data_IF_050633490132
#
_entry.id   IF_050633490132
#
_cell.length_a   1.000
_cell.length_b   1.000
_cell.length_c   1.000
_cell.angle_alpha   90.00
_cell.angle_beta   90.00
_cell.angle_gamma   90.00
#
_symmetry.space_group_name_H-M   'P 1'
#
loop_
_entity.id
_entity.type
_entity.pdbx_description
1 polymer ?
#
# COMPACT_ATOMS: atom_id res chain seq x y z
N UNK A 1 10.60 33.89 19.13
CA UNK A 1 9.92 34.59 17.55
C UNK A 1 10.95 33.02 16.88
N UNK A 2 10.19 31.47 16.71
CA UNK A 2 10.14 30.87 16.19
C UNK A 2 9.68 30.87 14.45
N UNK A 3 10.96 31.06 13.95
CA UNK A 3 10.50 31.04 12.29
C UNK A 3 10.07 29.49 11.91
N UNK A 4 8.88 29.93 11.07
CA UNK A 4 8.37 29.06 10.12
C UNK A 4 9.24 28.32 9.08
N UNK A 5 10.27 27.40 9.67
CA UNK A 5 10.98 26.55 8.02
C UNK A 5 9.47 26.53 6.94
N UNK A 6 10.06 27.15 5.95
CA UNK A 6 9.21 26.65 4.57
C UNK A 6 9.38 25.75 4.24
N UNK A 7 8.67 24.80 3.77
CA UNK A 7 8.84 23.54 3.14
C UNK A 7 9.28 23.67 1.84
N UNK A 8 10.54 23.61 2.04
CA UNK A 8 11.51 23.24 1.07
C UNK A 8 10.64 22.62 -0.75
N UNK A 9 10.90 23.53 -1.80
CA UNK A 9 11.07 23.36 -3.31
C UNK A 9 10.67 21.63 -3.50
N UNK A 10 11.72 21.19 -2.79
CA UNK A 10 12.28 19.49 -2.65
C UNK A 10 10.62 18.84 -1.96
N UNK A 11 10.11 19.04 -1.18
CA UNK A 11 9.36 18.76 -0.06
C UNK A 11 8.40 18.66 -0.40
N UNK A 12 7.71 20.33 -1.14
CA UNK A 12 6.60 20.43 -2.24
C UNK A 12 6.22 19.25 -2.58
N UNK A 13 7.74 18.98 -3.96
CA UNK A 13 7.21 17.96 -5.26
C UNK A 13 7.14 16.76 -4.80
N UNK A 14 8.03 16.46 -3.65
CA UNK A 14 7.88 14.97 -3.10
C UNK A 14 6.59 15.03 -2.33
N UNK A 15 6.27 15.85 -1.84
CA UNK A 15 4.73 15.42 -1.18
C UNK A 15 3.51 15.12 -2.58
N UNK A 16 3.61 16.23 -3.04
CA UNK A 16 2.99 16.28 -4.81
C UNK A 16 2.89 15.05 -5.12
N UNK A 17 3.88 14.30 -5.78
CA UNK A 17 4.25 13.26 -6.11
C UNK A 17 3.59 12.06 -5.24
N UNK A 18 3.79 12.12 -4.08
CA UNK A 18 3.08 10.94 -3.45
C UNK A 18 1.84 10.91 -3.74
N UNK A 19 1.14 12.49 -3.59
CA UNK A 19 -0.83 12.54 -3.77
C UNK A 19 -1.21 12.29 -5.10
N UNK A 20 -0.27 12.43 -6.05
CA UNK A 20 -0.52 12.19 -7.51
C UNK A 20 -0.51 10.16 -7.64
N UNK A 21 0.38 9.84 -6.91
CA UNK A 21 0.61 8.46 -7.07
C UNK A 21 -0.74 7.88 -6.48
N UNK A 22 -0.60 8.45 -5.51
CA UNK A 22 -2.15 7.71 -4.63
C UNK A 22 -2.93 8.44 -5.20
N UNK A 23 -3.52 9.15 -6.25
CA UNK A 23 -5.15 9.55 -6.99
C UNK A 23 -4.91 8.55 -7.88
N UNK A 24 -3.79 8.23 -8.65
CA UNK A 24 -3.48 7.58 -9.83
C UNK A 24 -4.15 6.04 -9.51
N UNK A 25 -3.48 5.28 -8.06
CA UNK A 25 -4.07 4.21 -7.62
C UNK A 25 -5.34 4.25 -7.67
N UNK A 26 -6.18 4.98 -7.07
CA UNK A 26 -7.76 4.64 -6.69
C UNK A 26 -8.89 5.20 -8.10
N UNK A 27 -8.26 5.76 -8.68
CA UNK A 27 -9.41 6.33 -9.95
C UNK A 27 -9.19 5.53 -10.99
N UNK A 28 -9.96 4.55 -11.51
CA UNK A 28 -10.50 3.75 -12.61
C UNK A 28 -9.75 4.42 -14.12
N UNK A 29 -9.69 5.54 -14.14
CA UNK A 29 -9.90 5.89 -15.73
C UNK A 29 -8.36 7.70 -15.11
N UNK A 30 -7.58 7.26 -14.50
CA UNK A 30 -6.94 8.72 -13.97
C UNK A 30 -6.48 9.76 -15.30
N UNK A 31 -7.40 10.64 -15.23
CA UNK A 31 -6.70 11.84 -16.25
C UNK A 31 -5.68 12.90 -15.78
N UNK A 32 -5.28 13.47 -16.27
CA UNK A 32 -4.03 14.46 -15.73
C UNK A 32 -5.44 15.84 -15.01
N UNK A 33 -6.40 16.09 -16.32
CA UNK A 33 -7.19 17.04 -15.79
C UNK A 33 -7.99 16.65 -14.24
N UNK A 34 -8.47 15.42 -14.09
CA UNK A 34 -9.17 14.64 -13.27
C UNK A 34 -8.34 14.92 -11.76
N UNK A 35 -7.19 14.38 -11.95
CA UNK A 35 -5.85 14.46 -10.82
C UNK A 35 -5.71 15.89 -10.48
N UNK A 36 -5.60 17.04 -11.25
CA UNK A 36 -5.58 18.24 -11.29
C UNK A 36 -6.26 19.29 -10.43
N UNK A 37 -8.32 18.60 -10.40
CA UNK A 37 -9.26 19.36 -9.85
C UNK A 37 -9.79 18.32 -8.69
N UNK A 38 -8.97 16.94 -8.48
CA UNK A 38 -9.18 16.49 -7.00
C UNK A 38 -8.18 16.90 -5.99
N UNK A 39 -6.93 17.24 -6.92
CA UNK A 39 -5.88 17.52 -5.40
C UNK A 39 -5.42 19.05 -5.26
N UNK A 40 -6.60 19.41 -6.27
CA UNK A 40 -6.58 20.90 -6.29
C UNK A 40 -5.05 21.64 -6.65
N UNK A 41 -4.31 21.25 -7.31
CA UNK A 41 -3.37 21.51 -8.11
C UNK A 41 -2.88 21.94 -9.65
N UNK A 42 -2.07 22.44 -9.64
CA UNK A 42 -2.18 23.19 -11.35
C UNK A 42 -2.42 22.05 -12.27
N UNK A 43 -2.46 22.26 -13.39
CA UNK A 43 -2.15 21.29 -14.86
C UNK A 43 -1.04 21.13 -14.98
N UNK A 44 -0.30 22.33 -14.98
CA UNK A 44 1.31 22.42 -15.27
C UNK A 44 2.07 21.59 -14.02
N UNK A 45 1.78 21.56 -12.92
CA UNK A 45 1.84 21.03 -11.53
C UNK A 45 2.06 19.17 -11.97
N UNK A 46 0.66 18.89 -12.30
CA UNK A 46 0.19 17.26 -12.57
C UNK A 46 1.78 16.97 -13.69
N UNK A 47 0.81 17.87 -14.86
CA UNK A 47 1.72 17.05 -15.98
C UNK A 47 3.37 17.46 -15.95
N UNK A 48 3.98 17.57 -15.51
CA UNK A 48 5.27 17.94 -15.33
C UNK A 48 5.73 16.56 -14.25
N UNK A 49 5.28 16.23 -13.40
CA UNK A 49 4.91 15.11 -11.96
C UNK A 49 4.95 13.81 -12.71
N UNK A 50 3.97 13.72 -13.32
CA UNK A 50 3.40 12.68 -14.62
C UNK A 50 4.58 12.05 -15.40
N UNK A 51 4.87 13.14 -16.25
CA UNK A 51 5.73 13.10 -17.07
C UNK A 51 6.96 12.68 -16.49
N UNK A 52 7.73 12.83 -15.52
CA UNK A 52 8.67 12.45 -14.97
C UNK A 52 8.49 11.12 -14.61
N UNK A 53 7.44 10.82 -14.42
CA UNK A 53 7.25 8.70 -13.52
C UNK A 53 6.93 8.17 -14.87
N UNK A 54 6.85 8.79 -15.87
CA UNK A 54 5.91 8.25 -17.09
C UNK A 54 7.74 8.02 -17.73
N UNK A 55 8.74 9.12 -17.72
CA UNK A 55 10.08 8.56 -18.07
C UNK A 55 10.97 7.81 -17.14
N UNK A 56 10.58 7.79 -16.27
CA UNK A 56 11.16 6.91 -15.32
C UNK A 56 10.62 5.57 -15.78
N UNK A 57 9.10 4.99 -16.14
CA UNK A 57 8.85 3.95 -16.53
C UNK A 57 7.96 3.56 -15.19
N UNK A 58 7.74 4.32 -14.19
CA UNK A 58 6.92 3.95 -12.69
C UNK A 58 5.29 3.75 -13.69
N UNK A 59 5.15 4.83 -14.64
CA UNK A 59 3.73 5.21 -15.52
C UNK A 59 3.69 4.68 -16.71
N UNK A 60 2.68 4.75 -17.37
CA UNK A 60 2.24 4.15 -18.58
C UNK A 60 0.75 5.06 -18.53
N UNK A 61 1.23 5.29 -20.36
CA UNK A 61 -0.59 6.05 -20.81
C UNK A 61 -1.05 4.12 -21.37
N UNK A 62 -2.77 4.84 -20.76
CA UNK A 62 -3.06 3.88 -21.33
C UNK A 62 -4.61 4.38 -22.19
N UNK A 63 -4.89 3.48 -23.27
CA UNK A 63 -6.54 4.04 -23.76
C UNK A 63 -7.97 3.70 -23.32
N UNK A 64 -8.42 4.77 -22.88
CA UNK A 64 -9.93 4.65 -22.44
C UNK A 64 -10.61 4.30 -23.34
N UNK A 65 -11.25 2.48 -22.90
CA UNK A 65 -12.19 2.11 -23.46
C UNK A 65 -13.55 2.86 -23.25
N UNK A 66 -13.59 3.88 -24.26
CA UNK A 66 -15.00 4.26 -24.24
C UNK A 66 -16.10 3.66 -25.21
N UNK A 67 -17.12 3.36 -24.91
CA UNK A 67 -17.94 2.71 -25.37
C UNK A 67 -19.05 3.90 -26.10
N UNK A 68 -18.59 4.54 -26.18
CA UNK A 68 -19.51 5.75 -26.88
C UNK A 68 -18.40 6.44 -27.89
N UNK A 69 -18.83 6.35 -29.12
CA UNK A 69 -18.20 7.23 -30.24
C UNK A 69 -18.69 8.66 -30.22
N UNK A 70 -17.60 9.53 -29.63
CA UNK A 70 -17.97 11.06 -29.66
C UNK A 70 -17.02 11.15 -30.60
N UNK A 71 -17.89 11.55 -32.03
CA UNK A 71 -17.17 12.17 -33.39
C UNK A 71 -16.61 13.60 -32.96
N UNK A 72 -15.43 13.18 -32.46
CA UNK A 72 -14.74 15.01 -31.82
C UNK A 72 -13.34 14.37 -32.58
N UNK A 73 -12.79 15.17 -33.27
CA UNK A 73 -11.19 15.03 -34.24
C UNK A 73 -10.56 15.87 -33.14
N UNK A 74 -9.95 14.55 -32.36
CA UNK A 74 -9.30 15.50 -31.86
C UNK A 74 -8.44 13.71 -31.40
N UNK A 75 -7.07 14.07 -30.63
CA UNK A 75 -6.12 12.58 -29.64
C UNK A 75 -7.11 12.06 -28.62
N UNK A 76 -7.24 10.95 -28.97
CA UNK A 76 -8.32 9.97 -28.27
C UNK A 76 -7.32 10.44 -26.63
N UNK A 77 -8.24 11.00 -25.56
CA UNK A 77 -7.76 10.91 -23.56
C UNK A 77 -7.06 10.00 -23.64
N UNK A 78 -6.10 9.65 -23.25
CA UNK A 78 -5.04 8.63 -22.70
C UNK A 78 -5.55 8.73 -21.08
N UNK A 79 -5.68 7.55 -20.30
CA UNK A 79 -5.45 7.56 -18.93
C UNK A 79 -4.60 7.10 -18.56
N UNK A 80 -3.67 7.84 -17.42
CA UNK A 80 -2.21 7.26 -16.41
C UNK A 80 -2.82 6.42 -15.56
N UNK A 81 -2.08 4.58 -15.50
CA UNK A 81 -1.67 3.92 -14.92
C UNK A 81 -0.55 3.68 -14.42
N UNK A 82 -0.10 3.06 -13.49
CA UNK A 82 0.93 2.27 -12.84
C UNK A 82 1.17 1.36 -14.32
N UNK A 83 2.73 1.27 -14.57
CA UNK A 83 3.48 0.21 -15.13
C UNK A 83 3.65 -1.21 -14.26
N UNK A 84 2.31 -2.33 -14.43
CA UNK A 84 2.47 -3.54 -13.75
C UNK A 84 3.69 -4.18 -13.29
N UNK A 85 4.35 -3.77 -14.21
CA UNK A 85 6.07 -4.77 -13.80
C UNK A 85 6.82 -4.25 -13.26
N UNK A 86 6.86 -2.52 -13.51
CA UNK A 86 8.02 -1.57 -12.89
C UNK A 86 8.27 -2.06 -11.52
N UNK A 87 7.53 -2.26 -10.81
CA UNK A 87 8.48 -2.95 -9.21
C UNK A 87 6.57 -3.78 -8.76
N UNK A 88 7.42 -4.59 -7.63
CA UNK A 88 6.64 -5.22 -7.08
C UNK A 88 6.69 -5.34 -5.45
N UNK A 89 5.90 -6.17 -4.81
CA UNK A 89 5.71 -6.03 -3.19
C UNK A 89 5.52 -7.18 -2.42
N UNK A 90 5.28 -7.79 -1.39
CA UNK A 90 4.99 -8.67 -0.64
C UNK A 90 4.43 -8.52 0.65
N UNK A 91 3.08 -9.53 0.72
CA UNK A 91 2.34 -8.85 1.69
C UNK A 91 2.19 -9.84 2.29
N UNK A 92 2.33 -10.31 3.64
CA UNK A 92 2.54 -10.95 4.70
C UNK A 92 1.02 -10.36 6.00
N UNK A 93 0.10 -11.61 6.38
CA UNK A 93 -0.58 -11.68 7.27
C UNK A 93 -0.74 -12.81 7.80
N UNK A 94 -0.83 -12.23 9.50
CA UNK A 94 -0.76 -13.19 10.60
C UNK A 94 -2.15 -13.40 10.85
N UNK A 95 -2.96 -14.65 10.40
CA UNK A 95 -4.19 -14.56 10.88
C UNK A 95 -4.55 -15.64 12.08
N UNK A 96 -5.43 -15.59 12.72
CA UNK A 96 -5.56 -16.65 13.87
C UNK A 96 -5.75 -17.55 13.36
N UNK A 97 -5.98 -18.41 12.24
CA UNK A 97 -5.93 -19.63 11.90
C UNK A 97 -4.87 -20.08 10.67
N UNK A 98 -5.00 -19.10 10.23
CA UNK A 98 -3.34 -19.26 9.35
C UNK A 98 -2.78 -17.72 8.80
N UNK A 99 -1.47 -18.30 8.11
CA UNK A 99 -0.60 -16.89 7.96
C UNK A 99 -0.90 -17.04 6.15
N UNK A 100 -0.95 -15.99 5.82
CA UNK A 100 -1.32 -16.03 3.78
C UNK A 100 -0.61 -15.37 4.01
N UNK A 101 0.23 -15.08 2.82
CA UNK A 101 1.44 -14.07 1.74
C UNK A 101 0.97 -14.14 0.63
N UNK A 102 1.30 -12.98 -0.43
CA UNK A 102 1.38 -12.78 -1.61
C UNK A 102 2.46 -11.96 -1.84
N UNK A 103 2.16 -12.15 -3.23
CA UNK A 103 3.50 -11.52 -4.44
C UNK A 103 2.59 -10.56 -5.16
N UNK A 104 2.30 -9.45 -5.16
CA UNK A 104 2.20 -8.37 -6.20
C UNK A 104 2.34 -7.24 -7.01
N UNK A 105 2.41 -7.26 -7.99
CA UNK A 105 2.44 -5.93 -9.09
C UNK A 105 2.00 -4.54 -8.27
N UNK A 106 2.41 -3.45 -9.33
CA UNK A 106 2.25 -1.99 -8.63
C UNK A 106 0.53 -1.92 -8.81
N UNK A 107 -0.12 -2.84 -9.68
CA UNK A 107 -1.17 -2.35 -10.20
C UNK A 107 -2.99 -3.22 -9.17
N UNK A 108 -1.86 -3.86 -8.03
CA UNK A 108 -2.35 -4.60 -6.81
C UNK A 108 -3.05 -5.84 -7.46
N UNK A 109 -2.13 -6.46 -8.52
CA UNK A 109 -2.55 -8.01 -9.09
C UNK A 109 -1.41 -8.55 -8.22
N UNK A 110 -2.54 -10.01 -7.80
CA UNK A 110 -2.06 -10.96 -7.15
C UNK A 110 -1.03 -12.24 -8.34
N UNK A 111 -0.08 -11.82 -8.08
CA UNK A 111 0.77 -13.00 -9.08
C UNK A 111 1.20 -14.35 -8.08
N UNK A 112 1.36 -14.09 -7.08
CA UNK A 112 1.63 -15.56 -6.49
C UNK A 112 0.82 -15.64 -4.78
N UNK A 113 0.25 -16.58 -4.10
CA UNK A 113 -0.35 -16.60 -3.18
C UNK A 113 0.06 -17.93 -2.67
N UNK A 114 0.23 -17.89 -0.82
CA UNK A 114 0.67 -19.41 -0.16
C UNK A 114 -0.22 -18.71 1.24
N UNK A 115 0.19 -20.32 1.77
CA UNK A 115 -1.12 -20.13 2.71
C UNK A 115 -0.24 -21.54 3.64
N UNK A 116 -0.18 -20.93 5.00
CA UNK A 116 0.31 -21.47 5.92
C UNK A 116 0.03 -21.66 7.40
N UNK A 117 -0.26 -22.84 7.87
CA UNK A 117 -0.69 -22.47 9.56
C UNK A 117 -0.09 -21.47 10.40
N UNK A 118 -0.70 -21.29 11.07
CA UNK A 118 -0.72 -19.76 12.22
C UNK A 118 0.70 -20.23 13.12
N UNK A 119 1.03 -18.86 13.23
CA UNK A 119 2.23 -18.74 13.68
C UNK A 119 2.70 -19.70 14.76
N UNK A 120 4.12 -20.00 15.29
CA UNK A 120 4.45 -20.54 16.41
C UNK A 120 4.43 -19.27 17.67
N UNK A 121 4.17 -20.05 19.07
CA UNK A 121 3.63 -19.31 20.04
C UNK A 121 4.83 -18.48 20.18
N UNK A 122 5.88 -18.46 20.19
CA UNK A 122 6.77 -17.73 21.20
C UNK A 122 7.49 -16.40 20.10
N UNK A 123 8.02 -15.68 20.45
CA UNK A 123 8.49 -14.34 19.12
C UNK A 123 9.19 -15.05 18.23
N UNK A 124 10.49 -15.31 18.56
CA UNK A 124 11.85 -16.14 18.09
C UNK A 124 11.02 -17.35 17.14
N UNK A 125 10.54 -18.19 17.40
CA UNK A 125 9.47 -19.17 16.28
C UNK A 125 9.08 -18.50 15.34
N UNK A 126 7.94 -17.28 16.04
CA UNK A 126 7.42 -16.66 14.72
C UNK A 126 7.97 -16.00 14.07
N UNK A 127 9.00 -15.12 14.47
CA UNK A 127 10.07 -14.47 13.78
C UNK A 127 10.84 -15.06 12.11
N UNK A 128 11.09 -16.20 13.06
CA UNK A 128 12.17 -17.19 11.98
C UNK A 128 10.96 -17.40 11.19
N UNK A 129 9.47 -18.38 11.11
CA UNK A 129 8.62 -18.31 10.53
C UNK A 129 8.09 -17.35 9.60
N UNK A 130 8.08 -16.56 10.17
CA UNK A 130 7.63 -15.30 8.76
C UNK A 130 9.00 -14.86 8.10
N UNK A 131 10.05 -15.10 8.36
CA UNK A 131 11.68 -15.01 7.72
C UNK A 131 11.91 -15.67 6.60
N UNK A 132 11.04 -16.98 6.85
CA UNK A 132 11.10 -18.10 5.83
C UNK A 132 9.85 -17.81 4.92
N UNK A 133 8.87 -17.67 5.51
CA UNK A 133 7.85 -17.28 4.32
C UNK A 133 7.99 -16.03 3.53
N UNK A 134 8.74 -14.97 3.74
CA UNK A 134 8.87 -13.89 3.18
C UNK A 134 10.42 -14.48 2.40
N UNK A 135 11.22 -15.56 2.47
CA UNK A 135 12.07 -15.22 1.83
C UNK A 135 11.69 -16.42 0.55
N UNK A 136 10.16 -17.43 0.78
CA UNK A 136 10.00 -17.74 -0.20
C UNK A 136 9.86 -17.23 -1.03
N UNK A 137 8.58 -15.96 -0.86
CA UNK A 137 8.08 -15.18 -1.81
C UNK A 137 8.98 -14.59 -2.57
N UNK A 138 10.23 -14.10 -1.66
CA UNK A 138 11.52 -13.48 -2.51
C UNK A 138 12.02 -14.53 -3.93
N UNK A 139 11.94 -15.64 -3.32
CA UNK A 139 12.80 -16.65 -4.51
C UNK A 139 11.11 -16.69 -5.22
N UNK A 140 10.49 -16.33 -5.26
CA UNK A 140 9.17 -16.72 -6.36
C UNK A 140 9.42 -15.33 -7.14
N UNK A 141 9.48 -13.87 -6.56
CA UNK A 141 9.83 -12.77 -7.27
C UNK A 141 10.75 -13.01 -8.15
N UNK A 142 12.08 -13.77 -8.89
CA UNK A 142 13.03 -14.63 -9.30
C UNK A 142 13.42 -12.75 -9.84
N UNK A 143 14.54 -12.21 -8.96
CA UNK A 143 14.74 -10.94 -9.21
C UNK A 143 14.18 -9.62 -9.81
N UNK A 144 13.07 -10.13 -9.25
CA UNK A 144 12.13 -8.84 -9.80
C UNK A 144 12.21 -7.56 -8.66
N UNK A 145 12.37 -5.92 -9.40
CA UNK A 145 12.13 -5.11 -8.30
C UNK A 145 11.08 -5.21 -7.42
N UNK A 146 11.44 -5.83 -6.32
CA UNK A 146 10.99 -5.13 -4.87
C UNK A 146 10.75 -4.46 -4.11
N UNK A 147 9.66 -3.77 -3.99
CA UNK A 147 9.89 -2.48 -3.28
C UNK A 147 10.06 -2.66 -1.69
N UNK A 148 9.37 -3.74 -0.97
CA UNK A 148 9.54 -4.00 0.52
C UNK A 148 8.15 -4.74 0.55
N UNK A 149 8.74 -5.50 2.20
CA UNK A 149 7.23 -6.48 2.45
C UNK A 149 6.60 -5.41 3.32
N UNK A 150 5.01 -5.44 3.23
CA UNK A 150 4.03 -5.11 4.29
C UNK A 150 3.78 -6.54 5.53
N UNK A 151 3.97 -6.33 6.34
CA UNK A 151 3.33 -7.27 7.10
C UNK A 151 1.85 -7.08 8.48
N UNK A 152 0.84 -7.51 8.30
CA UNK A 152 -0.29 -7.18 8.91
C UNK A 152 -0.14 -8.11 10.19
N UNK A 153 -0.24 -7.81 11.50
CA UNK A 153 0.03 -8.76 12.88
C UNK A 153 -1.67 -7.97 13.98
N UNK A 154 -1.49 -9.17 14.58
CA UNK A 154 -2.78 -8.63 15.22
C UNK A 154 -2.26 -7.88 16.45
N UNK A 155 -2.77 -7.07 17.14
CA UNK A 155 -2.75 -6.53 18.28
C UNK A 155 -2.45 -5.17 18.06
N UNK A 156 -2.33 -4.21 18.79
CA UNK A 156 -1.76 -2.48 18.89
C UNK A 156 -0.39 -2.35 18.28
N UNK A 157 0.02 -2.00 16.84
CA UNK A 157 1.20 -2.17 16.47
C UNK A 157 1.58 -0.10 15.91
N UNK A 158 2.66 0.33 16.89
CA UNK A 158 2.87 1.57 16.34
C UNK A 158 4.00 1.16 14.51
N UNK A 159 3.85 2.07 14.05
CA UNK A 159 4.15 1.78 12.35
C UNK A 159 4.87 2.67 12.26
N UNK A 160 5.17 3.87 13.02
CA UNK A 160 6.50 4.58 12.92
C UNK A 160 7.53 3.97 13.46
N UNK A 161 7.26 3.35 14.63
CA UNK A 161 8.81 2.92 14.98
C UNK A 161 8.77 1.23 14.79
N UNK A 162 7.82 0.88 14.16
CA UNK A 162 7.89 -0.59 13.76
C UNK A 162 7.99 -1.51 14.91
N UNK A 163 7.15 -1.17 16.19
CA UNK A 163 7.10 -1.87 16.96
C UNK A 163 5.35 -2.73 17.83
N UNK A 164 5.61 -4.23 18.05
CA UNK A 164 4.44 -4.13 18.64
C UNK A 164 4.18 -3.65 19.86
N UNK A 165 3.07 -2.72 19.87
CA UNK A 165 2.90 -2.12 21.51
C UNK A 165 1.90 -3.21 22.30
N UNK A 166 0.85 -3.86 21.75
CA UNK A 166 0.06 -4.75 22.46
C UNK A 166 -0.06 -6.23 21.57
N UNK A 167 -0.18 -6.93 22.22
CA UNK A 167 -0.51 -8.72 21.93
C UNK A 167 -1.02 -9.35 22.29
N UNK A 168 -2.05 -10.31 22.25
CA UNK A 168 -2.43 -11.26 22.91
C UNK A 168 -1.28 -12.26 23.94
N UNK A 169 -0.05 -12.21 22.77
CA UNK A 169 1.05 -12.73 23.38
C UNK A 169 2.17 -11.97 24.13
N UNK A 170 2.34 -12.29 25.42
CA UNK A 170 3.03 -11.29 26.28
C UNK A 170 4.67 -10.80 25.67
N UNK A 171 5.06 -12.05 25.19
CA UNK A 171 6.19 -12.40 25.03
C UNK A 171 6.70 -11.29 23.56
N UNK A 172 5.40 -11.23 22.70
CA UNK A 172 5.82 -10.16 21.77
C UNK A 172 5.49 -9.04 21.68
N UNK A 173 5.00 -7.95 23.03
CA UNK A 173 4.83 -6.81 23.49
C UNK A 173 6.74 -6.20 23.65
N UNK A 174 6.36 -4.97 22.64
CA UNK A 174 7.50 -4.39 22.94
C UNK A 174 8.77 -4.46 21.94
N UNK A 175 8.39 -5.92 21.12
CA UNK A 175 9.23 -6.17 20.21
C UNK A 175 9.83 -4.64 18.95
N UNK A 176 10.81 -4.90 18.26
CA UNK A 176 10.89 -4.09 17.14
C UNK A 176 11.00 -4.77 15.81
N UNK A 177 9.96 -5.36 15.90
CA UNK A 177 9.79 -6.35 14.87
C UNK A 177 9.77 -5.91 13.39
N UNK A 178 9.84 -4.81 12.74
CA UNK A 178 10.01 -4.62 11.84
C UNK A 178 11.28 -4.44 11.55
N UNK A 179 12.31 -3.74 12.41
CA UNK A 179 13.76 -4.07 12.24
C UNK A 179 14.27 -5.31 12.72
N UNK A 180 13.72 -6.31 13.46
CA UNK A 180 14.05 -7.89 13.20
C UNK A 180 13.85 -8.28 12.25
N UNK A 181 13.12 -8.00 11.20
CA UNK A 181 12.66 -8.62 9.79
C UNK A 181 13.51 -8.18 9.05
N UNK A 182 14.05 -6.44 8.93
CA UNK A 182 14.94 -5.81 7.82
C UNK A 182 16.05 -6.16 8.51
N UNK A 183 17.02 -6.81 9.45
CA UNK A 183 17.90 -7.60 9.85
C UNK A 183 18.45 -8.56 9.13
N UNK A 184 17.19 -9.45 8.87
CA UNK A 184 16.70 -10.44 8.04
C UNK A 184 16.78 -11.21 6.30
N UNK A 185 16.02 -10.19 6.20
CA UNK A 185 15.63 -10.24 5.24
C UNK A 185 16.08 -9.56 3.97
N UNK A 186 16.74 -7.83 4.90
CA UNK A 186 17.42 -6.81 3.40
C UNK A 186 16.44 -6.04 3.15
N UNK A 187 15.51 -5.91 2.87
CA UNK A 187 14.33 -5.62 2.10
C UNK A 187 13.25 -4.34 3.56
N UNK A 188 13.03 -2.90 3.06
CA UNK A 188 12.17 -1.93 4.08
C UNK A 188 10.81 -3.28 4.31
N UNK A 189 10.38 -3.25 5.47
CA UNK A 189 9.63 -4.11 6.26
C UNK A 189 8.88 -2.60 6.70
N UNK A 190 7.45 -2.84 6.31
CA UNK A 190 6.11 -1.79 6.86
C UNK A 190 5.38 -2.71 7.90
N UNK A 191 4.95 -2.57 9.24
CA UNK A 191 4.15 -3.79 9.94
C UNK A 191 2.98 -2.35 10.29
N UNK A 192 1.63 -3.01 10.13
CA UNK A 192 0.66 -2.52 10.88
C UNK A 192 -0.57 -3.81 11.31
N UNK A 193 -1.81 -3.23 11.82
CA UNK A 193 -2.53 -4.17 12.59
C UNK A 193 -3.30 -4.68 10.96
N UNK A 194 -3.51 -6.30 11.23
CA UNK A 194 -3.88 -7.02 10.73
C UNK A 194 -5.64 -6.66 9.32
N UNK A 195 -5.93 -6.10 10.83
CA UNK A 195 -7.13 -5.70 10.20
C UNK A 195 -7.45 -4.35 9.85
N UNK A 196 -6.89 -3.26 10.04
CA UNK A 196 -7.20 -2.16 9.28
C UNK A 196 -5.95 -2.33 8.17
N UNK A 197 -4.81 -3.14 7.80
CA UNK A 197 -4.74 -3.37 6.42
C UNK A 197 -5.70 -4.27 5.54
N UNK A 198 -6.78 -5.18 6.24
CA UNK A 198 -7.80 -5.38 5.07
C UNK A 198 -8.87 -4.53 5.13
N UNK A 199 -9.04 -3.14 6.21
CA UNK A 199 -10.30 -2.19 5.82
C UNK A 199 -9.69 -1.31 4.92
N UNK A 200 -8.10 -1.14 4.70
CA UNK A 200 -7.16 -0.29 3.14
C UNK A 200 -7.13 -1.09 2.01
N UNK A 201 -6.81 -2.24 1.96
CA UNK A 201 -7.10 -3.17 1.01
C UNK A 201 -8.50 -2.93 0.17
N UNK A 202 -9.59 -3.33 1.15
CA UNK A 202 -11.01 -3.00 0.81
C UNK A 202 -11.53 -1.94 0.10
N UNK A 203 -10.86 -1.07 0.55
CA UNK A 203 -11.11 0.79 0.13
C UNK A 203 -10.19 0.34 -1.18
N UNK A 204 -9.27 0.19 -1.49
CA UNK A 204 -8.31 0.07 -2.29
C UNK A 204 -9.26 -0.54 -3.67
N UNK A 205 -9.27 -1.89 -3.37
CA UNK A 205 -10.71 -2.36 -4.29
C UNK A 205 -11.91 -1.54 -4.57
N UNK A 206 -12.42 -0.94 -4.20
CA UNK A 206 -13.49 0.33 -4.65
C UNK A 206 -13.12 1.10 -5.78
N UNK A 207 -12.18 1.16 -5.95
CA UNK A 207 -11.88 2.11 -7.56
C UNK A 207 -12.72 3.00 -7.59
N UNK A 208 -12.58 4.67 -7.36
CA UNK A 208 -13.60 5.37 -7.24
C UNK A 208 -15.00 5.28 -7.25
N UNK A 209 -15.31 4.26 -6.38
CA UNK A 209 -16.93 3.82 -6.24
C UNK A 209 -17.35 4.01 -4.58
N UNK A 210 -15.94 4.29 -3.68
CA UNK A 210 -16.07 4.51 -2.62
C UNK A 210 -17.41 5.64 -1.22
N UNK A 211 -17.90 4.70 -0.37
CA UNK A 211 -17.96 6.16 0.23
C UNK A 211 -17.05 6.90 0.70
N UNK A 212 -17.41 8.16 1.34
CA UNK A 212 -16.32 9.16 2.02
C UNK A 212 -16.01 8.61 3.19
N UNK A 213 -16.83 7.77 4.08
CA UNK A 213 -16.13 6.97 5.26
C UNK A 213 -17.29 5.61 5.51
N UNK A 214 -16.66 4.75 6.10
CA UNK A 214 -17.40 3.69 6.60
C UNK A 214 -16.51 2.86 7.19
N UNK A 215 -17.06 1.73 8.15
CA UNK A 215 -16.81 0.88 9.29
C UNK A 215 -16.63 -0.15 8.60
N UNK A 216 -14.98 -0.70 8.52
CA UNK A 216 -14.86 -2.53 8.72
C UNK A 216 -15.25 -3.50 9.44
N UNK A 217 -16.22 -3.87 9.32
CA UNK A 217 -16.69 -4.43 11.12
C UNK A 217 -15.82 -5.80 10.59
N UNK A 218 -15.26 -6.31 11.50
CA UNK A 218 -14.03 -7.86 11.49
C UNK A 218 -14.63 -8.47 13.23
N UNK A 219 -15.43 -10.06 12.35
CA UNK A 219 -15.57 -10.69 13.44
C UNK A 219 -14.74 -11.64 13.21
N UNK A 220 -13.78 -12.66 14.30
CA UNK A 220 -13.40 -13.81 14.38
C UNK A 220 -12.63 -13.91 15.61
N UNK A 221 -11.57 -14.69 16.24
CA UNK A 221 -11.53 -14.51 18.06
C UNK A 221 -11.66 -13.41 18.41
N UNK A 222 -11.99 -12.35 17.74
CA UNK A 222 -11.80 -11.04 18.38
C UNK A 222 -12.88 -10.36 17.46
N UNK A 223 -13.14 -9.13 17.91
CA UNK A 223 -14.20 -8.38 16.92
C UNK A 223 -12.79 -7.29 17.14
N UNK A 224 -13.40 -6.46 15.83
CA UNK A 224 -12.22 -4.79 15.22
C UNK A 224 -13.57 -4.25 14.27
N UNK A 225 -13.39 -2.96 14.34
CA UNK A 225 -14.00 -1.59 13.70
C UNK A 225 -13.09 -0.60 12.92
N UNK A 226 -12.23 -1.06 12.34
CA UNK A 226 -11.86 -0.12 11.60
C UNK A 226 -12.28 1.23 11.09
N UNK A 227 -12.47 2.16 11.49
CA UNK A 227 -13.24 3.50 10.79
C UNK A 227 -12.17 4.02 9.84
N UNK A 228 -13.01 4.14 8.48
CA UNK A 228 -11.81 4.79 7.58
C UNK A 228 -13.00 6.32 7.31
N UNK A 229 -11.83 7.24 7.51
CA UNK A 229 -13.09 8.93 6.97
C UNK A 229 -11.76 9.10 5.90
N UNK A 230 -12.59 9.47 4.90
CA UNK A 230 -12.22 10.01 3.52
C UNK A 230 -11.17 8.95 3.23
N UNK A 231 -9.56 9.22 3.37
CA UNK A 231 -8.54 8.68 2.38
C UNK A 231 -7.86 7.84 4.16
N UNK A 232 -8.19 8.06 5.52
CA UNK A 232 -7.27 6.82 6.22
C UNK A 232 -8.13 6.79 7.33
N UNK A 233 -7.57 5.95 7.80
CA UNK A 233 -7.89 4.88 8.94
C UNK A 233 -7.81 5.58 10.04
N UNK A 234 -8.79 6.05 10.86
CA UNK A 234 -9.01 6.71 12.37
C UNK A 234 -7.62 6.00 12.79
N UNK A 235 -6.56 6.95 13.65
CA UNK A 235 -6.03 5.94 14.28
C UNK A 235 -6.62 6.57 15.94
N UNK A 236 -7.00 5.68 16.75
CA UNK A 236 -7.06 5.78 18.54
C UNK A 236 -5.63 5.99 19.10
#
# INVERSE_FOLDING_TARGET
>A
MTGKKGNSLLETRRRNRVLIKNMIFRMENARRTAIAEELGLTLPTITTSVNEMLSEGILEEIPIADGKLVNNMGRRPNAIAFRAEAAYAIGVELGPYATRAVLMNLRGEVLEQSEYESPAENYAGMLEKITNIINEMVDKAKGRNLLGVGVGLPGFIDREKGVIRSNPRKDWMGKPFATDLEERIHLPILIDNNVRLRAVGHEMSMRGQKPDSFAYFFVSRGVACPLMLKDDVVSG
#
